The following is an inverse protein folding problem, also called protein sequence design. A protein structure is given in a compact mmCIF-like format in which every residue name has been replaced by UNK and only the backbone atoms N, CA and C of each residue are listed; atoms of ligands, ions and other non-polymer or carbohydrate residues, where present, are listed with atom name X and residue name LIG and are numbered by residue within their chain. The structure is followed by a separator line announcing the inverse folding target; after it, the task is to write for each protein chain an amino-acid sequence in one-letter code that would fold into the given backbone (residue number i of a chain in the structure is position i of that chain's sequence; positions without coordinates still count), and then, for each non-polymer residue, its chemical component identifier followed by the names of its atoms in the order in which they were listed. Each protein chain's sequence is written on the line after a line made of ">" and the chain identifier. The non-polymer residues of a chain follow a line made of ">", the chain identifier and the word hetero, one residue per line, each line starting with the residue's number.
data_IF_984810732535
#
_entry.id   IF_984810732535
#
_cell.length_a   1.000
_cell.length_b   1.000
_cell.length_c   1.000
_cell.angle_alpha   90.00
_cell.angle_beta   90.00
_cell.angle_gamma   90.00
#
_symmetry.space_group_name_H-M   'P 1'
#
loop_
_entity.id
_entity.type
_entity.pdbx_description
1 polymer ?
#
# COMPACT_ATOMS: atom_id res chain seq x y z
N UNK A 1 -24.20 -3.15 -4.09
CA UNK A 1 -25.42 -1.48 -3.81
C UNK A 1 -25.18 -0.95 -4.92
N UNK A 2 -26.27 -0.30 -5.67
CA UNK A 2 -25.79 0.57 -6.73
C UNK A 2 -26.61 1.88 -5.94
N UNK A 3 -25.59 2.71 -6.44
CA UNK A 3 -25.66 4.58 -5.92
C UNK A 3 -26.41 5.17 -7.92
N UNK A 4 -27.18 6.15 -7.81
CA UNK A 4 -27.27 6.43 -8.91
C UNK A 4 -27.39 8.14 -8.55
N UNK A 5 -26.48 9.04 -9.11
CA UNK A 5 -26.13 10.28 -9.17
C UNK A 5 -26.72 11.03 -10.50
N UNK A 6 -27.28 12.55 -10.67
CA UNK A 6 -27.49 13.11 -12.15
C UNK A 6 -26.42 12.51 -13.22
N UNK A 7 -25.30 12.67 -12.85
CA UNK A 7 -24.27 12.22 -13.73
C UNK A 7 -23.23 11.41 -14.23
N UNK A 8 -23.81 10.46 -13.10
CA UNK A 8 -23.24 9.29 -13.46
C UNK A 8 -23.97 7.99 -12.55
N UNK A 9 -23.42 6.73 -12.61
CA UNK A 9 -24.43 5.84 -11.56
C UNK A 9 -22.67 5.02 -11.08
N UNK A 10 -22.70 4.98 -10.26
CA UNK A 10 -21.94 3.75 -9.22
C UNK A 10 -22.10 2.55 -8.68
N UNK A 11 -21.87 1.40 -8.84
CA UNK A 11 -21.90 -0.06 -8.23
C UNK A 11 -21.05 -0.23 -7.29
N UNK A 12 -21.28 -0.87 -6.08
CA UNK A 12 -20.35 -1.47 -4.96
C UNK A 12 -20.58 -2.59 -4.71
N UNK A 13 -19.38 -3.63 -5.14
CA UNK A 13 -20.08 -4.38 -4.11
C UNK A 13 -19.36 -4.73 -2.79
N UNK A 14 -20.01 -4.37 -1.60
CA UNK A 14 -19.49 -4.85 -0.22
C UNK A 14 -19.63 -6.09 0.73
N UNK A 15 -18.29 -6.55 1.31
CA UNK A 15 -18.43 -8.53 1.65
C UNK A 15 -18.37 -7.72 3.57
N UNK A 16 -19.22 -7.82 4.29
CA UNK A 16 -19.23 -7.07 5.33
C UNK A 16 -18.33 -7.57 6.81
N UNK A 17 -17.88 -9.09 6.49
CA UNK A 17 -17.32 -9.93 6.82
C UNK A 17 -16.46 -10.51 6.22
N UNK A 18 -15.21 -9.97 5.70
CA UNK A 18 -14.53 -10.63 4.51
C UNK A 18 -13.72 -11.95 4.85
N UNK A 19 -12.99 -12.87 4.65
CA UNK A 19 -12.73 -14.18 4.97
C UNK A 19 -11.74 -14.11 4.27
N UNK A 20 -10.65 -15.03 4.89
CA UNK A 20 -9.38 -15.60 3.58
C UNK A 20 -9.89 -16.31 2.34
N UNK A 21 -11.45 -16.53 2.51
CA UNK A 21 -11.75 -17.21 1.67
C UNK A 21 -12.49 -16.33 0.78
N UNK A 22 -12.31 -15.43 0.83
CA UNK A 22 -13.19 -14.08 -0.19
C UNK A 22 -11.44 -13.37 -0.85
N UNK A 23 -10.16 -14.31 -0.66
CA UNK A 23 -9.20 -13.75 -1.78
C UNK A 23 -9.42 -14.13 -3.25
N UNK A 24 -9.34 -13.53 -4.14
CA UNK A 24 -9.38 -13.87 -5.48
C UNK A 24 -8.76 -12.63 -6.24
N UNK A 25 -9.14 -13.10 -8.05
CA UNK A 25 -9.79 -11.98 -8.82
C UNK A 25 -11.00 -11.64 -8.60
N UNK A 26 -11.43 -10.40 -8.67
CA UNK A 26 -12.19 -9.60 -8.42
C UNK A 26 -12.45 -8.82 -10.36
N UNK A 27 -13.66 -8.72 -10.98
CA UNK A 27 -13.64 -8.19 -12.45
C UNK A 27 -14.94 -6.69 -11.89
N UNK A 28 -14.89 -5.70 -12.13
CA UNK A 28 -15.98 -5.08 -12.61
C UNK A 28 -15.97 -4.58 -14.27
N UNK A 29 -17.12 -4.95 -14.67
CA UNK A 29 -17.37 -4.58 -16.18
C UNK A 29 -18.58 -4.18 -15.87
N UNK A 30 -18.12 -2.99 -17.44
CA UNK A 30 -19.41 -1.87 -17.61
C UNK A 30 -19.67 -2.05 -18.59
N UNK A 31 -20.75 -2.40 -19.27
CA UNK A 31 -21.38 -2.67 -21.04
C UNK A 31 -22.29 -1.26 -20.97
N UNK A 32 -21.99 -0.36 -22.36
CA UNK A 32 -22.47 0.08 -22.94
C UNK A 32 -23.70 -0.27 -23.46
N UNK A 33 -24.95 -0.08 -23.20
CA UNK A 33 -26.20 -0.95 -23.95
C UNK A 33 -26.58 -0.23 -25.50
N UNK A 34 -25.96 0.46 -25.90
CA UNK A 34 -25.93 1.36 -27.14
C UNK A 34 -25.52 0.71 -28.06
N UNK A 35 -23.83 0.66 -27.51
CA UNK A 35 -23.02 0.44 -28.33
C UNK A 35 -22.51 -1.33 -28.53
N UNK A 36 -22.75 -1.96 -27.66
CA UNK A 36 -22.70 -3.44 -26.96
C UNK A 36 -21.09 -3.07 -26.58
N UNK A 37 -20.46 -2.04 -26.60
CA UNK A 37 -18.67 -1.92 -26.03
C UNK A 37 -18.64 -2.49 -24.53
N UNK A 38 -18.04 -2.85 -23.93
CA UNK A 38 -17.77 -3.49 -22.17
C UNK A 38 -16.59 -3.12 -22.00
N UNK A 39 -16.35 -2.34 -21.34
CA UNK A 39 -14.82 -2.29 -20.59
C UNK A 39 -14.33 -2.95 -19.30
N UNK A 40 -13.58 -3.51 -18.98
CA UNK A 40 -13.70 -4.60 -17.43
C UNK A 40 -12.58 -3.86 -16.58
N UNK A 41 -12.56 -3.77 -15.71
CA UNK A 41 -10.57 -3.56 -14.60
C UNK A 41 -10.61 -5.04 -13.68
N UNK A 42 -10.00 -5.90 -14.05
CA UNK A 42 -9.52 -6.84 -13.15
C UNK A 42 -8.37 -6.59 -11.92
N UNK A 43 -8.79 -6.90 -10.71
CA UNK A 43 -8.07 -6.56 -9.48
C UNK A 43 -8.03 -7.76 -9.17
N UNK A 44 -6.39 -8.27 -8.51
CA UNK A 44 -6.53 -8.83 -6.97
C UNK A 44 -6.61 -8.73 -6.10
N UNK A 45 -7.17 -8.99 -5.15
CA UNK A 45 -7.64 -8.77 -3.66
C UNK A 45 -7.38 -9.97 -2.66
N UNK A 46 -6.58 -9.94 -1.50
CA UNK A 46 -6.05 -10.64 -0.94
C UNK A 46 -6.46 -10.12 0.69
N UNK A 47 -7.35 -11.01 1.19
CA UNK A 47 -7.83 -10.62 2.53
C UNK A 47 -6.34 -11.50 3.79
N UNK A 48 -6.01 -11.15 4.43
CA UNK A 48 -5.24 -11.81 6.17
C UNK A 48 -6.35 -11.75 6.90
N UNK A 49 -6.05 -13.32 7.61
CA UNK A 49 -6.96 -13.44 8.57
C UNK A 49 -6.24 -12.70 9.95
N UNK A 50 -4.97 -12.07 9.95
CA UNK A 50 -4.86 -10.86 11.18
C UNK A 50 -3.86 -9.86 10.72
N UNK A 51 -3.44 -8.66 10.94
CA UNK A 51 -2.75 -7.71 10.74
C UNK A 51 -1.64 -7.98 10.83
N UNK A 52 -0.73 -7.76 9.61
CA UNK A 52 0.84 -7.94 10.11
C UNK A 52 2.21 -6.78 9.71
N UNK A 53 3.24 -6.81 10.25
CA UNK A 53 4.09 -5.67 9.95
C UNK A 53 5.56 -6.70 10.29
N UNK A 54 6.31 -6.84 8.95
CA UNK A 54 7.73 -7.00 8.68
C UNK A 54 8.70 -5.86 8.09
N UNK A 55 9.31 -6.32 8.62
CA UNK A 55 10.50 -5.31 8.08
C UNK A 55 11.35 -6.26 7.52
N UNK A 56 11.46 -5.87 6.03
CA UNK A 56 12.31 -6.32 4.68
C UNK A 56 13.97 -5.57 5.47
N UNK A 57 14.57 -6.20 6.08
CA UNK A 57 15.87 -5.70 6.21
C UNK A 57 16.70 -5.34 5.10
N UNK A 58 16.24 -4.62 4.07
CA UNK A 58 17.69 -5.13 3.00
C UNK A 58 18.23 -3.41 2.87
N UNK A 59 19.22 -3.05 2.46
CA UNK A 59 20.21 -1.89 2.34
C UNK A 59 20.74 -1.41 3.65
N UNK A 60 20.66 -1.75 4.69
CA UNK A 60 21.04 -1.26 6.16
C UNK A 60 21.70 -2.24 6.38
N UNK A 61 23.19 -2.06 6.79
CA UNK A 61 23.97 -3.70 7.10
C UNK A 61 23.82 -3.35 8.86
N UNK A 62 24.86 -4.61 9.57
CA UNK A 62 25.06 -3.92 11.55
C UNK A 62 25.63 -2.62 11.85
N UNK A 63 26.55 -2.90 10.82
CA UNK A 63 27.10 -1.03 10.49
C UNK A 63 27.58 -0.70 9.48
N UNK A 64 27.61 0.54 9.37
CA UNK A 64 27.79 1.51 8.15
C UNK A 64 28.54 2.78 8.62
N UNK A 65 29.36 2.72 8.11
CA UNK A 65 30.47 3.94 8.16
C UNK A 65 30.19 4.89 6.58
N UNK A 66 29.83 6.14 7.15
CA UNK A 66 29.98 7.42 6.42
C UNK A 66 30.96 8.02 7.07
N UNK A 67 31.54 9.20 5.81
CA UNK A 67 32.71 10.32 5.81
C UNK A 67 32.01 11.61 6.84
N UNK A 68 32.84 12.64 7.24
CA UNK A 68 32.17 13.25 7.89
C UNK A 68 31.32 14.42 6.75
N UNK A 69 31.70 14.33 5.28
CA UNK A 69 31.02 15.26 4.96
C UNK A 69 30.08 14.29 4.13
N UNK A 70 30.20 13.33 4.07
CA UNK A 70 28.89 12.64 2.84
C UNK A 70 27.68 12.74 3.21
N UNK A 71 26.68 12.52 2.50
CA UNK A 71 25.38 12.09 2.51
C UNK A 71 25.47 10.77 2.52
N UNK A 72 24.62 10.00 3.37
CA UNK A 72 24.31 8.69 3.39
C UNK A 72 22.02 8.47 3.67
N UNK A 73 22.02 8.02 2.73
CA UNK A 73 20.23 6.93 2.43
C UNK A 73 20.58 6.01 2.88
N UNK A 74 19.44 5.65 4.50
CA UNK A 74 19.29 4.34 4.63
C UNK A 74 17.34 4.07 4.17
N UNK A 75 17.65 3.30 3.25
CA UNK A 75 16.27 2.31 2.91
C UNK A 75 15.92 1.17 3.59
N UNK A 76 14.44 1.06 4.40
CA UNK A 76 14.03 -0.19 4.65
C UNK A 76 12.56 -0.22 3.92
N UNK A 77 12.23 -1.80 3.66
CA UNK A 77 11.25 -2.37 3.18
C UNK A 77 10.30 -2.82 4.08
N UNK A 78 9.11 -2.40 4.42
CA UNK A 78 7.94 -2.61 5.37
C UNK A 78 7.06 -3.57 4.75
N UNK A 79 6.70 -4.87 4.91
CA UNK A 79 5.61 -5.66 4.31
C UNK A 79 4.33 -5.42 5.68
N UNK A 80 3.13 -4.75 5.12
CA UNK A 80 2.26 -5.20 6.29
C UNK A 80 0.60 -4.62 5.57
N UNK A 81 0.00 -4.90 6.22
CA UNK A 81 -1.49 -4.66 6.34
C UNK A 81 -2.18 -4.52 7.77
N UNK A 82 -2.47 -3.19 8.18
CA UNK A 82 -2.80 -2.46 6.95
C UNK A 82 -1.33 -1.33 7.09
N UNK A 83 -1.62 -0.10 6.16
CA UNK A 83 -0.46 0.24 6.13
C UNK A 83 0.32 1.34 7.72
N UNK A 84 1.47 0.52 7.60
CA UNK A 84 2.27 1.33 9.14
C UNK A 84 2.60 2.54 9.00
N UNK A 85 2.77 2.73 10.29
CA UNK A 85 2.71 3.99 10.56
C UNK A 85 4.67 4.30 11.07
N UNK A 86 5.20 4.78 10.01
CA UNK A 86 6.99 4.72 10.61
C UNK A 86 7.47 5.82 11.04
N UNK A 87 7.80 5.68 11.76
CA UNK A 87 9.16 6.63 12.64
C UNK A 87 10.70 6.37 13.02
N UNK A 88 11.61 7.33 12.81
CA UNK A 88 12.78 7.16 12.83
C UNK A 88 13.55 7.24 14.00
N UNK A 89 14.51 6.77 14.50
CA UNK A 89 14.99 7.20 15.79
C UNK A 89 16.61 7.05 15.74
N UNK A 90 17.40 7.62 16.24
CA UNK A 90 19.21 7.69 16.21
C UNK A 90 19.23 7.95 17.90
N UNK A 91 20.02 7.16 18.08
CA UNK A 91 20.73 7.20 19.87
C UNK A 91 18.98 7.65 20.63
N UNK A 92 18.05 6.35 20.71
CA UNK A 92 16.95 6.99 21.16
C UNK A 92 15.73 7.99 21.11
N UNK A 93 16.74 9.13 20.35
CA UNK A 93 15.76 10.61 20.01
C UNK A 93 14.80 10.56 18.56
N UNK A 94 13.71 10.76 18.93
CA UNK A 94 12.60 10.69 17.30
C UNK A 94 13.86 11.74 16.64
N UNK A 95 13.82 11.02 15.11
CA UNK A 95 14.63 12.20 13.91
C UNK A 95 13.30 13.30 13.92
N UNK A 96 13.76 14.69 13.91
CA UNK A 96 12.92 15.34 13.48
C UNK A 96 13.39 16.06 12.07
N UNK A 97 12.53 16.98 11.45
CA UNK A 97 13.24 17.47 9.99
C UNK A 97 14.26 18.73 10.06
N UNK A 98 14.75 18.68 10.79
CA UNK A 98 16.00 19.79 10.98
C UNK A 98 16.81 19.38 10.50
N UNK A 99 17.77 18.22 10.50
CA UNK A 99 19.19 18.06 9.51
C UNK A 99 18.88 16.84 8.83
N UNK A 100 17.55 16.31 8.67
CA UNK A 100 17.02 15.07 8.20
C UNK A 100 16.09 14.90 7.77
N UNK A 101 15.80 14.05 6.32
CA UNK A 101 15.03 14.00 5.95
C UNK A 101 14.09 12.61 5.63
N UNK A 102 13.33 12.32 6.33
CA UNK A 102 12.50 11.17 6.05
C UNK A 102 11.46 10.75 5.21
N UNK A 103 11.01 9.61 4.22
CA UNK A 103 10.01 9.60 3.36
C UNK A 103 9.12 8.41 3.68
N UNK A 104 8.51 8.39 3.55
CA UNK A 104 7.47 6.79 3.59
C UNK A 104 7.21 6.64 2.04
N UNK A 105 7.06 5.98 1.35
CA UNK A 105 6.12 5.84 -0.05
C UNK A 105 5.51 4.23 -0.27
N UNK A 106 4.33 4.29 -0.67
CA UNK A 106 3.70 3.30 -0.84
C UNK A 106 4.13 2.63 -1.86
N UNK A 107 4.93 0.96 -2.00
CA UNK A 107 5.06 0.68 -2.67
C UNK A 107 3.90 -0.24 -3.94
N UNK A 108 3.16 0.48 -5.13
CA UNK A 108 1.81 -0.19 -5.68
C UNK A 108 3.09 -0.45 -7.12
N UNK A 109 2.42 -1.91 -7.05
CA UNK A 109 3.08 -3.04 -7.91
C UNK A 109 3.80 -4.37 -7.81
N UNK A 110 4.08 -4.47 -6.37
CA UNK A 110 5.11 -5.56 -5.66
C UNK A 110 4.22 -6.99 -5.66
N UNK A 111 2.85 -6.56 -5.93
CA UNK A 111 2.05 -7.69 -5.60
C UNK A 111 1.13 -8.12 -6.67
#
# INVERSE_FOLDING_TARGET
>A
MKLTFPDKVQYILNIPEASVADTGRYECAVTNQLTGQTESLILGITVHERSFVEVISNGIGPVEVVSLLEEKEFTIYIDADPEPKVRWFKDGLQLDDSYISTKTTHLTGLR
#
